data_IF_287216487442
#
_entry.id   IF_287216487442
#
_cell.length_a   1.000
_cell.length_b   1.000
_cell.length_c   1.000
_cell.angle_alpha   90.00
_cell.angle_beta   90.00
_cell.angle_gamma   90.00
#
_symmetry.space_group_name_H-M   'P 1'
#
loop_
_entity.id
_entity.type
_entity.pdbx_description
1 polymer ?
#
# COMPACT_ATOMS: atom_id res chain seq x y z
N UNK A 1 11.32 32.71 -44.00
CA UNK A 1 10.11 32.58 -43.87
C UNK A 1 10.02 31.15 -42.74
N UNK A 2 10.81 30.12 -43.18
CA UNK A 2 10.69 29.13 -42.43
C UNK A 2 11.15 29.11 -41.13
N UNK A 3 12.56 29.95 -40.71
CA UNK A 3 12.96 29.95 -39.74
C UNK A 3 12.37 30.85 -38.24
N UNK A 4 11.13 31.84 -38.90
CA UNK A 4 10.64 32.52 -38.06
C UNK A 4 9.19 31.66 -37.56
N UNK A 5 8.51 30.67 -38.78
CA UNK A 5 7.90 29.58 -38.49
C UNK A 5 7.81 28.78 -37.34
N UNK A 6 9.10 28.49 -37.44
CA UNK A 6 9.91 27.20 -36.62
C UNK A 6 10.04 27.97 -35.12
N UNK A 7 10.62 29.62 -34.84
CA UNK A 7 10.82 30.03 -33.62
C UNK A 7 9.49 30.40 -33.26
N UNK A 8 8.30 30.63 -33.72
CA UNK A 8 7.18 30.72 -33.49
C UNK A 8 6.35 29.97 -33.03
N UNK A 9 6.84 28.64 -33.44
CA UNK A 9 6.45 27.36 -32.96
C UNK A 9 7.15 26.75 -31.77
N UNK A 10 8.10 27.15 -31.34
CA UNK A 10 8.67 26.79 -30.26
C UNK A 10 8.50 27.86 -28.92
N UNK A 11 8.20 28.82 -29.42
CA UNK A 11 7.97 29.90 -27.96
C UNK A 11 6.55 29.62 -28.06
N UNK A 12 5.33 28.97 -29.01
CA UNK A 12 4.23 28.63 -28.74
C UNK A 12 3.95 27.32 -27.81
N UNK A 13 4.82 26.55 -28.18
CA UNK A 13 4.81 25.65 -27.04
C UNK A 13 5.76 25.39 -25.87
N UNK A 14 6.25 26.77 -25.95
CA UNK A 14 7.15 26.59 -24.73
C UNK A 14 5.83 27.40 -23.75
N UNK A 15 5.78 28.53 -24.22
CA UNK A 15 4.24 29.18 -23.38
C UNK A 15 3.02 28.24 -23.10
N UNK A 16 2.68 26.93 -23.89
CA UNK A 16 1.52 26.02 -23.52
C UNK A 16 2.13 25.44 -22.56
N UNK A 17 4.04 24.69 -22.27
CA UNK A 17 4.16 24.21 -21.75
C UNK A 17 4.40 24.71 -20.08
N UNK A 18 4.65 26.28 -19.77
CA UNK A 18 4.46 26.69 -18.85
C UNK A 18 2.96 27.39 -18.41
N UNK A 19 2.30 27.00 -19.25
CA UNK A 19 0.62 27.59 -18.31
C UNK A 19 0.15 25.96 -18.10
N UNK A 20 0.75 24.72 -18.33
CA UNK A 20 0.51 23.23 -18.33
C UNK A 20 0.79 23.21 -17.17
N UNK A 21 2.27 23.99 -17.08
CA UNK A 21 3.39 23.55 -15.68
C UNK A 21 2.40 24.51 -14.16
N UNK A 22 1.77 25.81 -14.47
CA UNK A 22 1.31 26.80 -13.51
C UNK A 22 -0.25 26.29 -13.00
N UNK A 23 -0.93 25.19 -13.97
CA UNK A 23 -1.85 24.89 -14.08
C UNK A 23 -2.00 23.44 -13.18
N UNK A 24 -1.21 22.31 -13.64
CA UNK A 24 -0.71 21.08 -13.37
C UNK A 24 -0.27 20.43 -12.15
N UNK A 25 0.61 21.65 -12.27
CA UNK A 25 1.87 21.21 -11.22
C UNK A 25 1.35 21.82 -9.71
N UNK A 26 1.07 22.88 -9.55
CA UNK A 26 0.62 23.07 -7.75
C UNK A 26 -0.51 22.16 -7.62
N UNK A 27 -2.16 21.82 -8.21
CA UNK A 27 -2.27 20.44 -8.04
C UNK A 27 -1.78 19.27 -7.65
N UNK A 28 -0.75 18.89 -8.55
CA UNK A 28 -0.39 17.68 -8.37
C UNK A 28 1.16 17.74 -7.23
N UNK A 29 0.82 18.86 -6.83
CA UNK A 29 2.47 18.65 -5.53
C UNK A 29 1.49 18.97 -4.57
N UNK A 30 0.17 19.73 -4.24
CA UNK A 30 -0.69 20.21 -3.75
C UNK A 30 -1.96 18.95 -3.40
N UNK A 31 -1.43 17.31 -3.16
CA UNK A 31 -2.78 16.71 -3.48
C UNK A 31 -3.06 16.48 -1.81
N UNK A 32 -4.17 16.74 -1.67
CA UNK A 32 -4.84 16.69 -0.25
C UNK A 32 -6.20 15.26 -0.75
N UNK A 33 -5.91 14.32 0.50
CA UNK A 33 -6.50 12.96 0.14
C UNK A 33 -7.50 12.94 0.80
N UNK A 34 -7.02 13.85 2.24
CA UNK A 34 -7.95 13.54 3.51
C UNK A 34 -8.29 14.61 3.80
N UNK A 35 -9.63 15.70 4.40
CA UNK A 35 -10.31 16.44 5.35
C UNK A 35 -10.44 15.99 6.60
N UNK A 36 -10.30 15.92 7.77
CA UNK A 36 -10.76 16.16 8.76
C UNK A 36 -10.50 16.95 9.94
N UNK A 37 -10.73 16.34 11.37
CA UNK A 37 -10.49 17.28 12.44
C UNK A 37 -9.07 17.13 13.05
N UNK A 38 -8.27 17.62 13.62
CA UNK A 38 -7.17 17.19 14.52
C UNK A 38 -8.02 15.84 15.11
N UNK A 39 -7.03 14.60 15.07
CA UNK A 39 -7.02 13.51 16.13
C UNK A 39 -5.69 13.45 16.77
N UNK A 40 -5.69 12.07 17.49
CA UNK A 40 -4.40 11.22 18.36
C UNK A 40 -3.37 11.25 17.12
N UNK A 41 -3.49 10.77 15.88
CA UNK A 41 -2.83 10.47 14.78
C UNK A 41 -2.99 11.63 13.42
N UNK A 42 -3.69 12.49 13.51
CA UNK A 42 -3.84 13.61 12.48
C UNK A 42 -4.13 15.04 12.99
N UNK A 43 -2.97 15.74 12.33
CA UNK A 43 -2.64 17.74 12.51
C UNK A 43 -3.36 18.16 11.83
N UNK A 44 -4.74 17.92 11.15
CA UNK A 44 -5.40 18.57 10.14
C UNK A 44 -4.79 19.11 8.74
N UNK A 45 -3.53 18.28 8.49
CA UNK A 45 -2.73 17.96 7.04
C UNK A 45 -2.37 16.85 6.94
N UNK A 46 -2.09 15.96 7.80
CA UNK A 46 -0.81 14.86 7.57
C UNK A 46 -1.28 14.02 8.92
N UNK A 47 -0.91 12.50 8.78
CA UNK A 47 -0.83 11.59 9.63
C UNK A 47 0.24 11.60 10.43
N UNK A 48 0.48 10.76 11.42
CA UNK A 48 1.48 10.58 11.79
C UNK A 48 1.43 9.46 13.64
N UNK A 49 2.55 9.22 13.59
CA UNK A 49 2.82 7.97 14.60
C UNK A 49 2.83 8.53 15.90
N UNK A 50 1.44 8.16 16.64
CA UNK A 50 1.02 8.74 18.10
C UNK A 50 2.08 8.65 19.25
N UNK A 51 3.38 7.48 18.98
CA UNK A 51 5.04 7.77 19.89
C UNK A 51 5.79 8.93 19.40
N UNK A 52 5.78 9.69 18.68
CA UNK A 52 6.56 10.68 18.36
C UNK A 52 7.46 10.15 17.82
N UNK A 53 7.75 9.14 17.14
CA UNK A 53 8.95 8.96 16.35
C UNK A 53 8.78 9.54 14.87
N UNK A 54 9.79 10.36 14.42
CA UNK A 54 9.46 11.55 13.21
C UNK A 54 10.05 10.56 11.78
N UNK A 55 9.07 9.88 11.52
CA UNK A 55 9.09 8.91 10.39
C UNK A 55 9.41 9.67 9.03
N UNK A 56 9.84 11.46 9.48
CA UNK A 56 10.02 11.59 8.05
C UNK A 56 12.28 11.39 8.13
N UNK A 57 12.66 11.12 6.94
CA UNK A 57 14.32 10.59 6.76
C UNK A 57 14.68 11.31 7.61
N UNK A 58 15.36 11.17 8.59
CA UNK A 58 16.29 11.38 9.43
C UNK A 58 17.66 11.33 8.56
N UNK A 59 18.37 11.72 7.30
CA UNK A 59 19.33 11.55 6.69
C UNK A 59 19.90 11.58 8.00
N UNK A 60 20.53 10.35 8.13
CA UNK A 60 21.90 9.86 8.87
C UNK A 60 23.47 10.24 8.49
N UNK A 61 24.57 10.73 8.62
CA UNK A 61 25.18 11.59 8.46
C UNK A 61 25.65 12.49 7.21
N UNK A 62 25.02 13.88 7.43
CA UNK A 62 25.50 15.30 6.76
C UNK A 62 25.04 14.80 4.98
N UNK A 63 23.89 13.32 5.11
CA UNK A 63 23.92 13.19 3.45
C UNK A 63 22.88 14.15 3.15
N UNK A 64 22.86 14.40 1.60
CA UNK A 64 21.62 15.08 1.11
C UNK A 64 20.84 14.62 0.71
N UNK A 65 19.39 15.15 0.15
CA UNK A 65 18.26 14.69 0.24
C UNK A 65 18.32 14.19 -1.73
N UNK A 66 18.82 15.06 -2.42
CA UNK A 66 19.69 14.90 -3.70
C UNK A 66 20.18 13.60 -4.08
N UNK A 67 21.51 13.09 -2.70
CA UNK A 67 22.44 12.13 -2.82
C UNK A 67 21.51 10.77 -2.48
N UNK A 68 20.52 10.92 -1.38
CA UNK A 68 19.73 9.47 -1.42
C UNK A 68 19.04 9.17 -2.64
N UNK A 69 18.00 10.31 -3.40
CA UNK A 69 17.84 10.14 -4.69
C UNK A 69 18.30 9.48 -5.55
N UNK A 70 19.65 9.96 -5.53
CA UNK A 70 20.51 9.69 -6.43
C UNK A 70 21.57 8.30 -6.59
N UNK A 71 21.29 7.64 -5.22
CA UNK A 71 21.87 6.42 -5.35
C UNK A 71 20.33 5.61 -5.83
N UNK A 72 19.10 6.12 -5.24
CA UNK A 72 18.37 5.33 -5.77
C UNK A 72 18.07 4.89 -6.91
N UNK A 73 18.62 5.78 -7.76
CA UNK A 73 18.58 5.98 -9.59
C UNK A 73 19.56 4.99 -9.89
N UNK A 74 21.13 5.48 -9.09
CA UNK A 74 22.19 5.10 -9.69
C UNK A 74 22.64 3.74 -9.89
N UNK A 75 21.86 3.31 -8.25
CA UNK A 75 22.13 1.98 -7.51
C UNK A 75 23.09 2.56 -6.64
N UNK A 76 22.91 1.81 -5.23
CA UNK A 76 24.18 1.80 -4.15
C UNK A 76 24.64 0.46 -4.19
N UNK A 77 26.37 0.86 -4.23
CA UNK A 77 27.64 -0.24 -4.58
C UNK A 77 27.19 -1.28 -3.02
N UNK A 78 27.05 -0.41 -1.55
CA UNK A 78 26.32 -1.65 -0.82
C UNK A 78 25.32 -1.91 -0.60
N UNK A 79 24.29 -2.19 -1.63
CA UNK A 79 23.21 -3.32 -2.09
C UNK A 79 23.63 -4.28 -1.93
N UNK A 80 23.12 -5.20 -1.29
CA UNK A 80 23.16 -6.99 -1.56
C UNK A 80 22.81 -7.32 -3.21
N UNK A 81 23.32 -8.02 -3.96
CA UNK A 81 23.05 -8.33 -5.20
C UNK A 81 21.51 -9.24 -5.07
N UNK A 82 20.90 -8.47 -5.94
CA UNK A 82 19.66 -8.80 -6.04
C UNK A 82 19.36 -9.86 -7.43
N UNK A 83 18.19 -10.80 -7.10
CA UNK A 83 18.33 -11.64 -8.13
C UNK A 83 17.60 -11.17 -9.36
N UNK A 84 18.06 -11.78 -10.59
CA UNK A 84 17.38 -11.56 -11.26
C UNK A 84 15.71 -12.01 -11.43
N UNK A 85 15.60 -12.88 -10.93
CA UNK A 85 14.45 -14.11 -11.08
C UNK A 85 14.81 -15.00 -9.45
N UNK A 86 13.28 -14.92 -9.11
CA UNK A 86 13.34 -16.24 -8.42
C UNK A 86 11.91 -17.04 -8.81
N UNK A 87 12.37 -18.70 -9.05
CA UNK A 87 11.50 -19.08 -8.91
C UNK A 87 10.18 -19.36 -8.77
N UNK A 88 9.28 -19.43 -9.50
CA UNK A 88 7.58 -19.62 -8.21
C UNK A 88 7.03 -20.51 -8.94
N UNK A 89 6.51 -21.84 -8.50
CA UNK A 89 5.44 -22.38 -8.84
C UNK A 89 4.18 -21.72 -8.56
N UNK A 90 3.58 -21.47 -9.66
CA UNK A 90 1.83 -20.98 -9.42
C UNK A 90 0.98 -22.15 -8.95
N UNK A 91 -0.36 -21.46 -8.09
CA UNK A 91 -0.93 -22.40 -7.60
C UNK A 91 -2.75 -22.09 -8.12
N UNK A 92 -3.28 -22.93 -7.99
CA UNK A 92 -5.03 -22.45 -8.34
C UNK A 92 -5.56 -22.97 -7.08
N UNK A 93 -5.56 -21.92 -6.37
CA UNK A 93 -6.78 -22.37 -5.16
C UNK A 93 -7.57 -22.46 -5.33
N UNK A 94 -8.63 -23.26 -4.04
CA UNK A 94 -10.06 -23.74 -4.65
C UNK A 94 -10.90 -22.46 -4.20
N UNK A 95 -12.33 -22.83 -5.55
CA UNK A 95 -12.82 -21.22 -5.47
C UNK A 95 -13.50 -20.88 -4.13
N UNK A 96 -13.67 -21.79 -2.93
CA UNK A 96 -14.30 -21.44 -1.47
C UNK A 96 -13.17 -22.11 -0.34
N UNK A 97 -13.41 -22.16 0.49
CA UNK A 97 -12.98 -23.03 1.76
C UNK A 97 -13.71 -22.50 3.12
N UNK A 98 -14.86 -23.79 3.22
CA UNK A 98 -15.79 -23.61 4.59
C UNK A 98 -15.33 -23.76 5.46
N UNK A 99 -16.40 -23.43 6.03
CA UNK A 99 -16.46 -24.51 7.75
C UNK A 99 -15.38 -23.76 8.66
N UNK A 100 -14.67 -24.42 9.39
CA UNK A 100 -13.37 -24.13 10.22
C UNK A 100 -12.07 -23.99 9.70
N UNK A 101 -12.10 -24.61 8.23
CA UNK A 101 -10.84 -24.70 7.37
C UNK A 101 -10.58 -23.14 7.17
N UNK A 102 -8.97 -23.07 7.44
CA UNK A 102 -8.49 -21.40 6.79
C UNK A 102 -7.04 -22.28 5.73
N UNK A 103 -7.24 -21.47 4.58
CA UNK A 103 -6.09 -21.48 3.94
C UNK A 103 -5.70 -20.34 3.49
N UNK A 104 -4.53 -20.43 3.79
CA UNK A 104 -3.76 -18.68 3.12
C UNK A 104 -2.68 -19.39 1.41
N UNK A 105 -2.97 -18.59 0.48
CA UNK A 105 -1.90 -18.73 -0.38
C UNK A 105 -0.92 -17.60 -0.50
N UNK A 106 0.26 -17.29 -0.55
CA UNK A 106 1.15 -16.60 -0.61
C UNK A 106 1.40 -16.12 -1.65
N UNK A 107 0.65 -15.14 -2.84
CA UNK A 107 0.84 -14.57 -3.87
C UNK A 107 2.39 -13.83 -4.68
N UNK A 108 3.35 -13.22 -3.48
CA UNK A 108 3.98 -12.48 -3.45
C UNK A 108 3.68 -11.16 -2.88
N UNK A 109 5.30 -10.40 -2.16
CA UNK A 109 5.40 -9.75 -1.59
C UNK A 109 4.03 -9.58 -0.16
N UNK A 110 3.42 -8.33 -0.13
CA UNK A 110 2.08 -8.41 0.90
C UNK A 110 0.98 -9.15 0.32
N UNK A 111 0.95 -9.59 -0.79
CA UNK A 111 -0.25 -10.28 -1.64
C UNK A 111 -0.46 -11.78 -0.65
N UNK A 112 -1.80 -11.59 -0.39
CA UNK A 112 -1.85 -12.98 0.45
C UNK A 112 -3.31 -13.18 -0.19
N UNK A 113 -4.06 -14.25 -0.44
CA UNK A 113 -4.95 -15.00 -0.39
C UNK A 113 -5.66 -15.64 0.55
N UNK A 114 -6.56 -15.14 1.33
CA UNK A 114 -6.48 -16.16 2.84
C UNK A 114 -8.39 -16.80 2.56
N UNK A 115 -8.43 -17.47 3.12
CA UNK A 115 -9.94 -17.96 2.37
C UNK A 115 -10.48 -18.71 3.24
N UNK A 116 -11.38 -18.38 4.43
CA UNK A 116 -12.01 -18.46 6.12
C UNK A 116 -13.31 -18.73 5.93
N UNK A 117 -14.03 -19.79 6.41
CA UNK A 117 -15.54 -19.42 6.74
C UNK A 117 -16.26 -19.08 5.59
N UNK A 118 -16.17 -19.63 4.53
CA UNK A 118 -16.25 -19.21 3.34
C UNK A 118 -16.41 -17.89 2.73
N UNK A 119 -15.26 -16.93 3.05
CA UNK A 119 -14.51 -15.73 2.97
C UNK A 119 -13.49 -15.95 1.85
N UNK A 120 -13.29 -15.09 0.93
CA UNK A 120 -11.80 -14.89 0.37
C UNK A 120 -11.51 -13.28 0.33
N UNK A 121 -10.22 -13.43 1.03
CA UNK A 121 -9.97 -12.11 1.44
C UNK A 121 -8.71 -12.30 1.13
N UNK A 122 -8.33 -10.82 0.51
CA UNK A 122 -7.00 -10.54 -0.40
C UNK A 122 -6.26 -9.63 -0.22
N UNK A 123 -5.17 -9.35 0.62
CA UNK A 123 -4.22 -8.44 1.63
C UNK A 123 -3.36 -7.67 -0.15
N UNK A 124 -3.10 -6.26 0.13
CA UNK A 124 -2.79 -5.70 -0.92
C UNK A 124 -1.95 -5.72 -2.63
N UNK A 125 -3.42 -5.98 -3.08
CA UNK A 125 -2.88 -6.51 -4.25
C UNK A 125 -2.18 -6.54 -5.26
N UNK A 126 -1.03 -6.85 -5.59
CA UNK A 126 -0.06 -6.41 -6.54
C UNK A 126 0.12 -7.85 -7.79
N UNK A 127 -0.48 -7.05 -8.77
CA UNK A 127 -0.25 -8.21 -10.08
C UNK A 127 1.22 -7.52 -11.21
N UNK A 128 1.12 -5.98 -10.61
CA UNK A 128 1.97 -4.89 -11.93
C UNK A 128 3.19 -5.54 -11.55
N UNK A 129 4.06 -5.71 -12.30
CA UNK A 129 5.46 -6.11 -12.99
C UNK A 129 6.39 -4.89 -12.38
N UNK A 130 5.94 -3.45 -12.17
CA UNK A 130 6.92 -2.64 -11.31
C UNK A 130 6.10 -2.13 -10.41
N UNK A 131 6.56 -1.79 -9.13
CA UNK A 131 5.99 -1.06 -8.50
C UNK A 131 6.39 0.68 -8.24
N UNK A 132 5.55 1.56 -8.83
CA UNK A 132 6.04 3.05 -8.88
C UNK A 132 4.90 3.63 -10.12
N UNK A 133 5.13 5.00 -10.19
CA UNK A 133 4.38 5.74 -10.86
C UNK A 133 4.60 5.15 -12.41
N UNK A 134 3.37 5.27 -13.20
CA UNK A 134 3.53 5.37 -14.60
C UNK A 134 3.94 3.66 -15.16
N UNK A 135 4.58 2.85 -14.03
CA UNK A 135 5.05 2.02 -14.14
C UNK A 135 7.07 1.65 -14.13
N UNK A 136 7.32 2.86 -14.24
CA UNK A 136 8.64 3.10 -13.19
C UNK A 136 8.55 3.00 -11.80
N UNK A 137 9.37 1.94 -11.78
CA UNK A 137 9.87 1.73 -10.07
C UNK A 137 10.51 -0.30 -10.05
N UNK A 138 11.01 -0.02 -8.50
CA UNK A 138 11.54 -1.64 -8.67
C UNK A 138 10.50 -2.59 -9.26
N UNK A 139 10.95 -3.41 -10.58
CA UNK A 139 10.79 -4.77 -10.95
C UNK A 139 10.24 -6.07 -10.23
N UNK A 140 9.28 -6.19 -9.84
CA UNK A 140 9.20 -7.68 -9.48
C UNK A 140 10.34 -8.27 -9.74
N UNK A 141 10.90 -9.80 -9.52
CA UNK A 141 11.84 -10.84 -9.61
C UNK A 141 11.09 -12.12 -9.15
N UNK A 142 10.37 -12.17 -8.95
CA UNK A 142 9.04 -13.54 -8.54
C UNK A 142 8.04 -13.01 -9.49
N UNK A 143 7.49 -14.09 -9.75
CA UNK A 143 5.66 -14.19 -10.60
C UNK A 143 4.90 -14.41 -9.54
N UNK A 144 3.88 -13.54 -9.44
CA UNK A 144 2.80 -13.95 -9.20
C UNK A 144 2.47 -15.76 -8.77
N UNK A 145 2.30 -15.72 -7.50
CA UNK A 145 2.09 -17.13 -6.94
C UNK A 145 0.33 -18.00 -7.24
N UNK A 146 0.09 -16.97 -7.77
CA UNK A 146 -1.50 -17.38 -8.18
C UNK A 146 -1.86 -16.40 -9.80
N UNK A 147 -2.10 -16.80 -10.79
CA UNK A 147 -2.46 -15.97 -11.62
C UNK A 147 -3.63 -14.77 -11.68
N UNK A 148 -3.64 -13.87 -11.60
CA UNK A 148 -5.26 -12.91 -11.69
C UNK A 148 -6.08 -14.08 -12.42
N UNK A 149 -6.27 -14.45 -13.69
CA UNK A 149 -7.25 -15.50 -13.85
C UNK A 149 -7.60 -16.47 -13.14
N UNK A 150 -6.86 -16.92 -12.53
CA UNK A 150 -6.85 -18.05 -11.87
C UNK A 150 -7.00 -17.86 -9.96
N UNK A 151 -7.73 -16.25 -9.80
CA UNK A 151 -7.69 -16.13 -8.45
C UNK A 151 -9.53 -16.84 -8.72
N UNK A 152 -9.86 -17.03 -7.25
CA UNK A 152 -11.03 -17.51 -7.15
C UNK A 152 -11.97 -16.00 -7.09
N UNK A 153 -13.45 -16.07 -6.83
CA UNK A 153 -13.91 -14.44 -6.44
C UNK A 153 -13.71 -14.47 -5.46
N UNK A 154 -13.24 -12.77 -5.27
CA UNK A 154 -12.59 -12.24 -4.16
C UNK A 154 -14.19 -11.17 -3.61
N UNK A 155 -14.19 -11.36 -1.93
CA UNK A 155 -15.51 -10.83 -1.43
C UNK A 155 -14.84 -9.49 -0.25
N UNK A 156 -13.13 -9.57 0.07
CA UNK A 156 -12.86 -8.45 0.42
C UNK A 156 -11.26 -8.13 0.13
N UNK A 157 -11.25 -6.75 -0.23
CA UNK A 157 -10.10 -7.13 -0.38
C UNK A 157 -9.33 -5.74 1.02
N UNK A 158 -8.50 -5.96 1.28
CA UNK A 158 -7.34 -5.17 2.42
C UNK A 158 -6.12 -4.25 1.87
N UNK A 159 -6.11 -2.89 1.98
CA UNK A 159 -5.23 -1.93 1.52
C UNK A 159 -4.99 -1.25 2.79
N UNK A 160 -3.41 -1.68 2.76
CA UNK A 160 -3.05 -0.98 4.23
C UNK A 160 -2.56 0.63 3.83
N UNK A 161 -1.80 0.50 2.90
CA UNK A 161 -1.55 1.84 3.28
C UNK A 161 -1.25 2.09 1.62
N UNK A 162 -0.73 3.88 0.82
CA UNK A 162 -0.98 3.89 -0.48
C UNK A 162 0.51 3.98 -0.83
N UNK A 163 1.63 3.17 -0.96
CA UNK A 163 2.69 2.21 -1.21
C UNK A 163 2.54 2.06 -2.39
N UNK A 164 2.99 1.96 -3.57
CA UNK A 164 3.32 1.86 -5.23
C UNK A 164 3.35 -0.24 -5.06
N UNK A 165 4.15 -0.68 -4.14
CA UNK A 165 3.56 -2.21 -3.86
C UNK A 165 2.63 -2.77 -3.01
N UNK A 166 2.17 -1.81 -2.48
CA UNK A 166 0.89 -2.37 -1.87
C UNK A 166 -0.68 -1.68 -2.09
N UNK A 167 -0.50 -0.92 -2.74
CA UNK A 167 -1.60 -0.22 -3.49
C UNK A 167 -1.57 -0.08 -5.31
N UNK A 168 -1.77 -1.19 -6.08
CA UNK A 168 -1.92 -1.26 -7.16
C UNK A 168 -3.32 -0.86 -8.10
N UNK A 169 -3.13 0.04 -8.57
CA UNK A 169 -4.50 0.67 -8.87
C UNK A 169 -4.80 -0.11 -10.29
N UNK A 170 -3.90 -0.74 -10.86
CA UNK A 170 -4.31 -1.29 -12.23
C UNK A 170 -5.10 -2.78 -11.87
N UNK A 171 -4.35 -3.61 -10.75
CA UNK A 171 -5.01 -4.19 -10.26
C UNK A 171 -5.82 -4.22 -9.67
N UNK A 172 -6.15 -3.20 -8.63
CA UNK A 172 -7.96 -3.10 -7.75
C UNK A 172 -8.98 -3.01 -8.80
N UNK A 173 -8.77 -1.96 -9.79
CA UNK A 173 -9.94 -2.00 -11.14
C UNK A 173 -10.51 -3.13 -11.82
N UNK A 174 -9.20 -4.03 -12.14
CA UNK A 174 -9.53 -5.28 -12.45
C UNK A 174 -10.52 -6.38 -11.98
N UNK A 175 -9.87 -6.04 -10.09
CA UNK A 175 -10.62 -6.89 -9.18
C UNK A 175 -12.02 -6.26 -8.78
N UNK A 176 -12.50 -4.85 -8.86
CA UNK A 176 -13.75 -4.64 -9.30
C UNK A 176 -14.28 -4.68 -10.02
N UNK A 177 -13.82 -4.03 -11.01
CA UNK A 177 -14.80 -4.83 -12.41
C UNK A 177 -15.06 -6.16 -12.44
N UNK A 178 -14.42 -7.13 -12.18
CA UNK A 178 -14.64 -8.44 -12.03
C UNK A 178 -15.41 -8.90 -10.86
N UNK A 179 -15.40 -8.45 -9.80
CA UNK A 179 -16.19 -9.08 -8.63
C UNK A 179 -16.69 -8.17 -7.60
N UNK A 180 -16.71 -7.24 -8.00
CA UNK A 180 -17.05 -5.78 -6.82
C UNK A 180 -16.93 -6.57 -5.21
N UNK A 181 -15.57 -6.38 -4.90
CA UNK A 181 -15.40 -6.90 -3.55
C UNK A 181 -15.65 -5.53 -2.81
N UNK A 182 -15.63 -6.28 -1.13
CA UNK A 182 -15.50 -4.91 -0.22
C UNK A 182 -14.36 -4.60 -0.53
N UNK A 183 -13.82 -3.15 -0.73
CA UNK A 183 -12.35 -3.13 -0.99
C UNK A 183 -12.41 -2.20 0.55
N UNK A 184 -11.61 -2.58 1.97
CA UNK A 184 -11.24 -1.66 3.07
C UNK A 184 -10.00 -0.96 3.00
N UNK A 185 -9.48 -0.36 3.62
CA UNK A 185 -8.66 0.98 3.62
C UNK A 185 -8.83 2.13 4.86
N UNK A 186 -7.89 2.52 5.09
CA UNK A 186 -7.58 4.20 5.62
C UNK A 186 -7.90 5.52 5.05
N UNK A 187 -8.28 5.97 5.92
CA UNK A 187 -8.81 7.34 5.72
C UNK A 187 -7.75 7.94 4.49
N UNK A 188 -7.99 8.81 3.28
CA UNK A 188 -7.51 9.38 2.14
C UNK A 188 -7.17 8.41 1.38
N UNK A 189 -6.77 7.06 1.37
CA UNK A 189 -6.43 5.83 0.26
C UNK A 189 -7.93 5.82 -0.68
N UNK A 190 -8.82 6.08 -0.49
CA UNK A 190 -9.99 6.50 -1.00
C UNK A 190 -9.95 7.33 -2.30
N UNK A 191 -9.42 8.51 -1.94
CA UNK A 191 -8.74 9.76 -2.97
C UNK A 191 -8.08 9.38 -3.94
N UNK A 192 -6.89 8.07 -3.39
CA UNK A 192 -5.67 8.08 -4.32
C UNK A 192 -6.13 6.70 -5.38
N UNK A 193 -7.47 6.00 -5.13
CA UNK A 193 -8.38 5.10 -5.75
C UNK A 193 -9.84 5.88 -6.60
N UNK A 194 -9.94 6.93 -6.52
CA UNK A 194 -10.35 7.72 -7.41
C UNK A 194 -11.12 6.60 -8.75
N UNK A 195 -12.73 6.67 -8.67
CA UNK A 195 -13.27 5.53 -9.20
C UNK A 195 -13.46 3.91 -8.97
N UNK A 196 -12.81 3.78 -7.86
CA UNK A 196 -12.65 1.94 -7.82
C UNK A 196 -13.21 2.53 -6.47
N UNK A 197 -14.78 1.93 -5.54
CA UNK A 197 -15.40 1.99 -4.46
C UNK A 197 -14.80 1.74 -3.41
N UNK A 198 -13.95 2.11 -2.63
CA UNK A 198 -13.60 2.00 -1.10
C UNK A 198 -14.24 2.23 0.23
N UNK A 199 -14.15 1.34 1.28
CA UNK A 199 -14.70 1.60 2.82
C UNK A 199 -13.02 2.31 3.36
N UNK A 200 -12.72 3.67 3.35
CA UNK A 200 -11.81 4.38 4.02
C UNK A 200 -12.32 4.50 5.75
N UNK A 201 -11.37 3.85 6.46
CA UNK A 201 -11.77 3.98 8.39
C UNK A 201 -10.65 4.41 8.37
N UNK A 202 -10.74 5.05 9.82
CA UNK A 202 -9.91 5.30 11.20
C UNK A 202 -9.27 4.34 11.70
N UNK A 203 -8.41 4.14 12.30
CA UNK A 203 -7.49 3.40 13.74
C UNK A 203 -8.69 2.83 14.58
N UNK A 204 -9.28 1.80 15.17
CA UNK A 204 -10.13 1.35 15.85
C UNK A 204 -11.70 1.41 15.54
N UNK A 205 -11.85 1.81 14.03
CA UNK A 205 -12.94 1.48 13.11
C UNK A 205 -13.30 0.00 12.51
N UNK A 206 -14.44 0.07 12.43
CA UNK A 206 -14.60 -1.49 11.83
C UNK A 206 -15.76 -1.18 10.97
N UNK A 207 -15.86 -2.10 9.65
CA UNK A 207 -17.23 -2.52 9.21
C UNK A 207 -17.63 -3.53 8.42
N UNK A 208 -18.97 -4.05 8.77
CA UNK A 208 -19.52 -5.54 8.54
C UNK A 208 -19.11 -6.04 7.19
N UNK A 209 -19.12 -7.10 6.90
CA UNK A 209 -18.50 -7.73 5.49
C UNK A 209 -19.96 -8.80 5.53
N UNK A 210 -20.24 -9.31 6.56
CA UNK A 210 -21.78 -10.41 6.33
C UNK A 210 -21.56 -11.04 7.88
N UNK A 211 -23.19 -11.22 7.97
CA UNK A 211 -23.40 -12.02 9.36
C UNK A 211 -21.84 -12.69 10.00
N UNK A 212 -21.31 -12.50 11.30
CA UNK A 212 -20.60 -13.36 11.86
C UNK A 212 -19.12 -12.70 11.04
N UNK A 213 -19.03 -11.60 10.46
CA UNK A 213 -17.71 -11.38 9.04
C UNK A 213 -17.27 -9.57 9.15
N UNK A 214 -16.55 -8.95 10.15
CA UNK A 214 -15.93 -8.02 9.89
C UNK A 214 -14.46 -7.56 9.94
N UNK A 215 -14.59 -6.54 9.13
CA UNK A 215 -13.14 -5.97 9.32
C UNK A 215 -12.76 -4.52 10.23
N UNK A 216 -12.00 -4.77 11.22
CA UNK A 216 -11.47 -3.70 11.93
C UNK A 216 -10.34 -3.87 11.41
N UNK A 217 -9.76 -2.20 11.24
CA UNK A 217 -8.53 -1.04 11.11
C UNK A 217 -8.20 -0.80 11.96
N UNK A 218 -6.93 -1.78 12.18
CA UNK A 218 -5.92 -1.25 13.50
C UNK A 218 -4.77 -0.48 13.15
N UNK A 219 -4.61 0.21 14.33
CA UNK A 219 -3.17 0.80 14.29
C UNK A 219 -1.91 -0.20 13.56
N UNK A 220 -0.81 0.35 12.86
CA UNK A 220 0.69 -0.04 12.84
C UNK A 220 1.26 1.09 12.80
N UNK A 221 2.97 0.72 12.81
CA UNK A 221 3.62 1.97 12.87
C UNK A 221 4.34 1.84 11.31
N UNK A 222 4.24 3.05 10.38
CA UNK A 222 4.67 3.00 9.50
C UNK A 222 4.23 4.45 8.81
N UNK A 223 4.16 4.80 7.53
CA UNK A 223 3.80 5.75 6.55
C UNK A 223 3.32 5.98 5.43
N UNK A 224 2.83 7.21 4.58
CA UNK A 224 2.49 6.75 3.19
C UNK A 224 2.75 7.94 2.46
N UNK A 225 3.29 7.29 0.70
CA UNK A 225 3.29 8.59 0.06
C UNK A 225 2.84 8.08 -1.66
N UNK A 226 2.42 8.75 -2.44
CA UNK A 226 2.67 8.38 -3.76
C UNK A 226 3.31 9.39 -4.96
N UNK A 227 3.71 10.33 -3.81
CA UNK A 227 4.71 11.25 -4.75
C UNK A 227 5.28 12.00 -4.11
N UNK A 228 6.77 12.67 -4.13
CA UNK A 228 7.77 13.45 -3.31
C UNK A 228 7.18 14.41 -2.84
N UNK A 229 6.36 14.77 -2.77
CA UNK A 229 4.84 16.06 -1.93
C UNK A 229 3.84 15.64 -0.82
N UNK A 230 3.64 14.15 -0.83
CA UNK A 230 2.34 13.82 -0.16
C UNK A 230 2.61 12.94 0.99
N UNK A 231 3.45 13.22 1.36
CA UNK A 231 4.37 12.40 2.58
C UNK A 231 2.90 12.17 3.57
N UNK A 232 2.48 11.19 4.26
CA UNK A 232 1.45 11.23 5.15
C UNK A 232 0.42 11.72 4.91
N UNK A 233 -0.30 11.96 3.96
CA UNK A 233 -1.43 12.53 3.62
C UNK A 233 -2.78 11.90 3.57
N UNK A 234 -2.30 10.45 3.36
CA UNK A 234 -3.19 9.38 3.76
C UNK A 234 -2.50 8.52 4.88
N UNK A 235 -3.91 8.11 5.34
CA UNK A 235 -3.31 6.85 6.37
C UNK A 235 -2.70 5.51 6.11
N UNK A 236 -2.23 4.96 6.84
CA UNK A 236 -1.42 3.34 6.86
C UNK A 236 -2.30 2.94 8.13
N UNK A 237 -2.46 1.39 7.79
CA UNK A 237 -3.07 0.70 8.92
C UNK A 237 -3.26 -0.98 8.53
N UNK A 238 -3.22 -1.42 9.95
CA UNK A 238 -3.06 -3.06 10.16
C UNK A 238 -4.64 -3.12 9.89
N UNK A 239 -4.83 -4.39 9.34
CA UNK A 239 -6.63 -4.75 9.17
C UNK A 239 -6.53 -6.70 10.39
N UNK A 240 -7.50 -6.34 11.09
CA UNK A 240 -7.95 -7.36 11.70
C UNK A 240 -8.99 -7.93 11.57
N UNK A 241 -9.58 -9.18 10.69
CA UNK A 241 -10.39 -9.59 9.55
C UNK A 241 -11.09 -10.77 11.08
N UNK A 242 -12.10 -10.13 11.59
CA UNK A 242 -13.24 -10.92 12.35
C UNK A 242 -13.79 -11.73 11.71
N UNK A 243 -13.65 -13.53 12.12
CA UNK A 243 -14.07 -14.37 11.63
C UNK A 243 -14.33 -15.45 12.78
N UNK A 244 -15.62 -16.47 12.27
CA UNK A 244 -16.55 -17.11 13.03
C UNK A 244 -15.55 -17.92 13.83
N UNK A 245 -14.37 -18.89 13.25
CA UNK A 245 -13.53 -19.97 14.07
C UNK A 245 -11.63 -19.45 13.58
N UNK A 246 -11.97 -18.35 13.93
CA UNK A 246 -10.81 -17.69 14.09
C UNK A 246 -9.93 -16.41 13.78
N UNK A 247 -9.49 -15.19 14.10
CA UNK A 247 -9.48 -14.23 13.24
C UNK A 247 -8.00 -14.13 12.27
N UNK A 248 -8.22 -13.24 11.15
CA UNK A 248 -7.06 -13.35 10.67
C UNK A 248 -6.48 -11.79 10.63
N UNK A 249 -4.99 -11.68 10.98
CA UNK A 249 -4.69 -10.65 10.85
C UNK A 249 -3.56 -10.39 10.25
N UNK A 250 -3.82 -8.57 9.74
CA UNK A 250 -2.71 -8.44 8.62
C UNK A 250 -2.20 -7.25 8.87
N UNK A 251 -0.57 -7.21 8.91
CA UNK A 251 -0.15 -6.00 9.61
C UNK A 251 0.30 -5.18 8.75
N UNK A 252 0.10 -4.96 7.15
CA UNK A 252 0.37 -4.22 6.49
C UNK A 252 2.13 -3.61 6.46
N UNK A 253 2.81 -2.74 5.78
CA UNK A 253 4.10 -2.78 6.28
C UNK A 253 4.18 -1.73 7.95
N UNK A 254 4.94 -2.50 8.60
CA UNK A 254 5.21 -1.83 9.91
C UNK A 254 6.65 -1.82 10.69
N UNK A 255 6.93 -0.72 11.40
CA UNK A 255 8.15 -1.32 12.61
C UNK A 255 7.35 -1.50 13.79
N UNK A 256 8.71 -1.98 14.88
CA UNK A 256 7.66 -2.00 16.20
C UNK A 256 6.98 -1.13 16.65
N UNK A 257 8.08 -0.01 16.41
CA UNK A 257 6.85 1.39 17.58
C UNK A 257 7.20 1.32 18.50
N UNK A 258 6.29 1.49 19.57
CA UNK A 258 5.30 1.57 21.04
C UNK A 258 5.65 0.08 20.97
N UNK A 259 5.29 -0.40 20.37
CA UNK A 259 5.41 -2.14 20.76
C UNK A 259 3.76 -2.59 21.26
N UNK A 260 2.64 -1.52 20.52
CA UNK A 260 1.62 -1.64 21.24
C UNK A 260 0.67 -2.12 20.21
N UNK A 261 0.72 -2.12 19.28
CA UNK A 261 -0.11 -2.33 17.95
C UNK A 261 -0.35 -4.03 17.96
N UNK A 262 0.23 -5.04 18.35
CA UNK A 262 0.20 -6.19 18.53
C UNK A 262 -0.53 -6.52 19.72
N UNK A 263 -0.45 -6.15 20.31
CA UNK A 263 -1.56 -6.63 21.85
C UNK A 263 -2.84 -5.36 21.11
N UNK A 264 -2.83 -4.65 20.88
CA UNK A 264 -4.12 -3.99 20.61
C UNK A 264 -4.85 -4.77 19.27
N UNK A 265 -4.22 -5.46 18.51
CA UNK A 265 -4.78 -6.24 16.83
C UNK A 265 -5.41 -7.81 17.86
N UNK A 266 -4.68 -8.40 19.00
CA UNK A 266 -4.90 -9.59 19.51
C UNK A 266 -5.96 -9.25 20.72
N UNK A 267 -6.17 -8.24 21.33
CA UNK A 267 -7.30 -7.82 21.77
C UNK A 267 -8.52 -7.86 21.45
N UNK A 268 -8.33 -8.29 20.13
CA UNK A 268 -9.94 -8.16 19.04
C UNK A 268 -10.28 -9.75 19.18
N UNK A 269 -9.63 -10.36 19.76
CA UNK A 269 -9.69 -11.68 19.95
C UNK A 269 -8.47 -12.84 19.48
N UNK A 270 -8.75 -14.05 18.90
CA UNK A 270 -7.53 -14.99 19.30
C UNK A 270 -7.69 -14.73 17.70
N UNK A 271 -6.25 -14.69 17.11
CA UNK A 271 -5.40 -14.70 15.79
C UNK A 271 -5.04 -16.08 15.50
N UNK A 272 -5.32 -16.58 14.12
CA UNK A 272 -5.31 -17.54 14.12
C UNK A 272 -4.46 -18.11 13.36
N UNK A 273 -4.13 -16.54 12.08
CA UNK A 273 -3.27 -16.40 11.09
C UNK A 273 -2.93 -15.06 10.83
N UNK A 274 -1.74 -14.70 10.93
CA UNK A 274 -0.72 -13.25 11.19
C UNK A 274 0.16 -13.34 9.72
N UNK A 275 -0.19 -12.48 8.97
CA UNK A 275 0.54 -12.32 7.96
C UNK A 275 1.31 -10.95 8.37
N UNK A 276 2.91 -11.03 8.70
CA UNK A 276 3.50 -9.99 9.41
C UNK A 276 4.90 -10.51 7.80
N UNK A 277 5.48 -8.46 7.59
CA UNK A 277 6.18 -8.32 7.17
C UNK A 277 7.96 -8.81 7.84
N UNK A 278 8.57 -9.52 7.22
CA UNK A 278 9.97 -9.97 7.35
C UNK A 278 11.22 -9.39 6.77
N UNK A 279 10.88 -8.23 5.33
CA UNK A 279 11.65 -7.96 4.38
C UNK A 279 12.20 -6.33 4.67
N UNK A 280 12.88 -6.01 3.91
CA UNK A 280 12.76 -4.21 3.49
C UNK A 280 13.34 -3.94 4.80
N UNK A 281 14.21 -4.17 5.59
CA UNK A 281 15.52 -3.87 6.69
C UNK A 281 16.59 -4.22 6.57
N UNK A 282 17.81 -3.65 7.43
CA UNK A 282 18.96 -3.55 7.61
C UNK A 282 19.16 -3.31 8.89
N UNK A 283 19.92 -3.95 9.31
CA UNK A 283 20.72 -3.75 10.70
C UNK A 283 22.12 -2.88 10.26
N UNK A 284 21.88 -1.81 11.16
CA UNK A 284 23.03 -1.09 11.14
C UNK A 284 23.77 -1.58 12.33
N UNK A 285 25.22 -1.35 12.48
CA UNK A 285 26.10 -1.94 13.48
C UNK A 285 25.93 -1.24 14.61
N UNK A 286 25.57 -1.78 15.87
CA UNK A 286 25.20 -1.40 17.49
C UNK A 286 23.59 -1.29 17.41
N UNK A 287 22.80 -1.58 16.42
CA UNK A 287 21.31 -1.32 16.85
C UNK A 287 20.53 -3.29 17.48
N UNK A 288 21.64 -3.38 17.85
CA UNK A 288 20.75 -5.24 18.95
C UNK A 288 21.86 -5.32 20.04
#
# INVERSE_FOLDING_TARGET
MRFVRAGAAILLWAVVAICLALTVLPHFLDRIYYRGIDSAHFDGEHFFNPDGDDDRLKLSGGRSRAGFLWRQIVGDAERPVWPERVAVTQSRPPARVEGGAMLATWVGHATMLVQADGVNILTDPVWSANAGPFGFGPGRVAEPGIRLEDLPRIDVVLVSHNHYDHLDLATLRRLWERDRPLIVTSLGNDAVMAGIPARALDWGQQVHVREGVAVAVTRNHHWGSRWFTDRNRALWSSFVVLLPHGNFFFAGDTGLGDGKWPAEAAALGPIRLAGIPIGAFRFEEGQM
#
